data_IF_373822304516
#
_entry.id   IF_373822304516
#
_cell.length_a   1.000
_cell.length_b   1.000
_cell.length_c   1.000
_cell.angle_alpha   90.00
_cell.angle_beta   90.00
_cell.angle_gamma   90.00
#
_symmetry.space_group_name_H-M   'P 1'
#
loop_
_entity.id
_entity.type
_entity.pdbx_description
1 polymer ?
#
# COMPACT_ATOMS: atom_id res chain seq x y z
N UNK A 1 54.78 22.81 29.34
CA UNK A 1 53.84 22.40 28.08
C UNK A 1 53.76 21.54 28.12
N UNK A 2 51.86 21.60 28.30
CA UNK A 2 50.58 21.21 28.32
C UNK A 2 50.07 21.22 27.24
N UNK A 3 50.05 20.31 26.38
CA UNK A 3 49.69 19.94 24.85
C UNK A 3 47.88 20.28 25.35
N UNK A 4 47.24 21.27 25.13
CA UNK A 4 45.83 21.17 24.85
C UNK A 4 45.37 20.60 23.43
N UNK A 5 44.56 19.58 23.95
CA UNK A 5 43.92 18.81 22.65
C UNK A 5 42.65 19.60 22.39
N UNK A 6 43.09 19.84 20.73
CA UNK A 6 42.01 21.02 19.62
C UNK A 6 41.19 19.88 18.83
N UNK A 7 40.39 19.33 19.93
CA UNK A 7 38.90 19.51 19.09
C UNK A 7 37.56 18.54 20.12
N UNK A 8 37.40 19.71 20.61
CA UNK A 8 35.83 19.70 21.49
C UNK A 8 35.12 20.53 20.69
N UNK A 9 34.63 19.98 19.52
CA UNK A 9 33.75 20.81 19.34
C UNK A 9 32.59 20.98 20.16
N UNK A 10 31.37 21.84 19.85
CA UNK A 10 30.55 22.41 21.10
C UNK A 10 29.89 20.91 20.55
N UNK A 11 28.76 20.25 21.63
CA UNK A 11 28.22 19.11 22.00
C UNK A 11 27.35 19.15 21.28
N UNK A 12 27.34 18.35 20.43
CA UNK A 12 26.36 18.36 18.50
C UNK A 12 25.08 18.87 19.01
N UNK A 13 24.47 19.78 18.32
CA UNK A 13 23.11 20.49 18.41
C UNK A 13 22.08 19.66 18.54
N UNK A 14 21.16 19.29 19.76
CA UNK A 14 20.13 18.22 19.41
C UNK A 14 19.09 17.72 18.30
N UNK A 15 20.20 16.57 17.63
CA UNK A 15 18.87 16.32 16.49
C UNK A 15 17.98 16.96 16.24
N UNK A 16 17.86 17.59 14.95
CA UNK A 16 16.85 18.13 14.45
C UNK A 16 15.63 17.38 14.76
N UNK A 17 14.43 17.18 15.18
CA UNK A 17 12.94 16.58 15.14
C UNK A 17 12.26 17.57 14.45
N UNK A 18 11.67 16.64 13.84
CA UNK A 18 10.15 17.42 13.29
C UNK A 18 9.02 16.52 13.18
N UNK A 19 8.17 17.42 12.84
CA UNK A 19 6.69 16.26 12.97
C UNK A 19 6.77 15.47 11.54
N UNK A 20 5.63 14.92 11.59
CA UNK A 20 5.60 13.94 10.29
C UNK A 20 5.29 14.67 8.82
N UNK A 21 4.27 15.75 9.10
CA UNK A 21 4.24 16.15 7.16
C UNK A 21 5.29 16.99 7.45
N UNK A 22 6.18 17.54 8.04
CA UNK A 22 7.39 18.37 7.69
C UNK A 22 8.74 17.42 7.50
N UNK A 23 8.55 15.81 8.56
CA UNK A 23 9.39 14.79 7.72
C UNK A 23 9.63 14.15 6.58
N UNK A 24 8.46 14.46 5.82
CA UNK A 24 7.99 13.99 4.45
C UNK A 24 8.20 14.77 3.30
N UNK A 25 7.55 15.97 4.07
CA UNK A 25 8.11 17.37 2.68
C UNK A 25 9.28 17.96 2.70
N UNK A 26 10.56 17.20 3.34
CA UNK A 26 11.82 17.15 3.29
C UNK A 26 12.32 15.78 2.64
N UNK A 27 11.89 16.04 1.21
CA UNK A 27 12.70 14.96 0.33
C UNK A 27 14.00 14.86 -0.34
N UNK A 28 14.33 16.92 -0.41
CA UNK A 28 15.90 17.04 -0.40
C UNK A 28 16.86 16.90 0.91
N UNK A 29 16.45 16.35 1.88
CA UNK A 29 17.20 16.39 3.00
C UNK A 29 17.78 15.08 3.47
N UNK A 30 18.06 13.72 2.39
CA UNK A 30 18.63 12.72 2.87
C UNK A 30 17.10 11.63 2.69
N UNK A 31 17.92 10.42 2.21
CA UNK A 31 17.16 9.15 2.72
C UNK A 31 16.68 9.09 3.62
N UNK A 32 15.57 7.64 3.92
CA UNK A 32 14.98 7.71 5.36
C UNK A 32 15.34 6.45 5.89
N UNK A 33 15.94 6.65 6.93
CA UNK A 33 16.38 5.64 7.13
C UNK A 33 15.77 5.09 8.68
N UNK A 34 14.97 3.77 8.39
CA UNK A 34 14.33 3.57 9.19
C UNK A 34 14.62 2.02 10.47
N UNK A 35 15.15 2.59 11.59
CA UNK A 35 16.02 2.03 12.62
C UNK A 35 15.50 0.97 13.44
N UNK A 36 14.07 0.37 12.88
CA UNK A 36 13.66 -0.80 13.81
C UNK A 36 14.07 -1.72 12.86
N UNK A 37 13.39 -3.04 14.01
CA UNK A 37 13.91 -4.18 13.40
C UNK A 37 13.58 -5.00 12.06
N UNK A 38 14.09 -5.74 11.39
CA UNK A 38 13.52 -6.38 10.25
C UNK A 38 11.92 -6.61 10.18
N UNK A 39 11.59 -7.66 11.08
CA UNK A 39 9.97 -7.98 11.38
C UNK A 39 9.10 -6.38 11.27
N UNK A 40 9.57 -5.45 12.30
CA UNK A 40 9.09 -4.03 12.40
C UNK A 40 8.86 -3.84 10.65
N UNK A 41 10.10 -3.65 10.24
CA UNK A 41 10.05 -2.72 9.08
C UNK A 41 8.90 -3.23 7.90
N UNK A 42 9.24 -5.02 7.74
CA UNK A 42 8.87 -5.75 6.70
C UNK A 42 7.24 -5.59 6.75
N UNK A 43 6.53 -5.77 7.76
CA UNK A 43 5.04 -5.08 8.42
C UNK A 43 4.59 -4.02 7.87
N UNK A 44 5.36 -3.39 7.79
CA UNK A 44 5.02 -1.90 7.26
C UNK A 44 5.91 -0.84 7.58
N UNK A 45 6.49 0.01 6.43
CA UNK A 45 7.18 1.41 6.45
C UNK A 45 6.46 2.21 5.71
N UNK A 46 7.50 3.55 6.14
CA UNK A 46 7.62 4.92 5.06
C UNK A 46 7.52 4.49 3.84
N UNK A 47 7.15 4.35 2.88
CA UNK A 47 7.32 4.28 1.47
C UNK A 47 8.68 5.51 1.06
N UNK A 48 9.71 4.78 0.49
CA UNK A 48 11.02 5.06 0.25
C UNK A 48 11.86 5.09 1.44
N UNK A 49 11.79 4.40 2.44
CA UNK A 49 12.76 4.16 3.35
C UNK A 49 13.71 3.06 3.38
N UNK A 50 14.52 3.03 3.92
CA UNK A 50 15.54 1.81 3.88
C UNK A 50 15.34 1.59 5.27
N UNK A 51 15.75 -0.14 5.56
CA UNK A 51 16.26 -0.77 6.80
C UNK A 51 17.40 -0.51 7.09
N UNK A 52 17.39 0.21 8.36
CA UNK A 52 19.02 -0.05 9.17
C UNK A 52 18.98 -0.36 10.69
N UNK A 53 18.86 -1.48 10.55
CA UNK A 53 17.92 -1.86 11.91
C UNK A 53 19.18 -1.79 12.90
N UNK A 54 18.62 -1.21 14.02
CA UNK A 54 19.87 -1.18 15.30
C UNK A 54 19.78 -2.55 16.22
N UNK A 55 18.77 -2.79 15.96
CA UNK A 55 18.59 -4.31 16.38
C UNK A 55 17.99 -5.79 15.62
N UNK A 56 18.43 -7.38 15.26
CA UNK A 56 18.10 -8.24 14.71
C UNK A 56 16.27 -7.98 15.88
N UNK A 57 15.73 -8.91 15.12
CA UNK A 57 14.23 -9.07 15.82
C UNK A 57 14.17 -10.07 16.95
N UNK A 58 15.20 -10.70 17.41
CA UNK A 58 15.48 -11.64 18.46
C UNK A 58 15.99 -10.39 19.51
N UNK A 59 16.74 -9.98 19.34
CA UNK A 59 18.15 -8.57 20.26
C UNK A 59 16.44 -7.53 20.74
N UNK A 60 15.85 -7.43 19.64
CA UNK A 60 14.72 -6.14 19.69
C UNK A 60 13.29 -6.95 20.75
N UNK A 61 13.62 -7.90 20.97
CA UNK A 61 12.91 -8.94 21.47
C UNK A 61 13.08 -9.09 23.16
N UNK A 62 14.40 -9.13 23.05
CA UNK A 62 15.31 -8.93 24.22
C UNK A 62 15.41 -7.66 25.14
N UNK A 63 16.00 -6.69 24.64
CA UNK A 63 15.73 -5.40 25.04
C UNK A 63 14.73 -4.73 25.14
N UNK A 64 13.48 -4.97 24.37
CA UNK A 64 12.42 -4.78 24.90
C UNK A 64 11.81 -5.64 26.55
N UNK A 65 11.99 -6.68 26.30
CA UNK A 65 12.19 -7.74 27.74
C UNK A 65 12.90 -7.28 29.42
N UNK A 66 13.95 -6.60 28.48
CA UNK A 66 14.82 -6.57 29.70
C UNK A 66 14.35 -4.45 30.21
N UNK A 67 13.94 -3.97 29.52
CA UNK A 67 13.25 -2.74 29.50
C UNK A 67 11.63 -2.67 30.31
N UNK A 68 11.00 -3.72 29.73
CA UNK A 68 9.93 -3.93 30.81
C UNK A 68 10.17 -4.14 32.25
N UNK A 69 11.35 -5.10 32.40
CA UNK A 69 11.41 -6.20 33.57
C UNK A 69 12.21 -5.53 34.61
N UNK A 70 13.48 -4.63 33.84
CA UNK A 70 14.24 -4.02 34.50
C UNK A 70 14.55 -2.20 34.21
N UNK A 71 13.74 -2.29 33.52
CA UNK A 71 13.68 -0.78 33.52
C UNK A 71 14.11 0.10 32.31
N UNK A 72 14.42 1.14 31.87
CA UNK A 72 15.93 2.02 31.14
C UNK A 72 17.08 1.56 31.10
N UNK A 73 17.60 1.79 32.68
CA UNK A 73 19.33 1.39 32.57
C UNK A 73 19.50 0.66 32.27
N UNK A 74 19.21 -0.65 32.16
CA UNK A 74 19.56 -1.93 32.18
C UNK A 74 19.24 -2.28 30.86
N UNK A 75 18.08 -1.67 29.97
CA UNK A 75 18.06 -2.26 28.68
C UNK A 75 18.78 -1.10 27.82
N UNK A 76 19.17 -0.21 28.25
CA UNK A 76 20.38 0.87 27.71
C UNK A 76 22.09 0.16 27.71
N UNK A 77 22.43 -0.51 28.58
CA UNK A 77 23.08 -1.09 29.10
C UNK A 77 23.59 -2.52 27.95
N UNK A 78 22.30 -3.18 27.74
CA UNK A 78 22.18 -4.27 27.26
C UNK A 78 22.40 -3.68 25.13
N UNK A 79 21.61 -2.71 25.42
CA UNK A 79 21.93 -1.81 23.63
C UNK A 79 23.26 -1.91 23.47
N UNK A 80 24.10 -1.30 24.38
CA UNK A 80 25.77 -0.90 23.92
C UNK A 80 26.00 -2.31 23.75
N UNK A 81 25.84 -3.28 24.29
CA UNK A 81 26.48 -4.42 24.05
C UNK A 81 26.32 -5.22 23.02
N UNK A 82 24.73 -5.37 22.39
CA UNK A 82 24.90 -5.73 21.26
C UNK A 82 24.79 -5.36 19.95
N UNK A 83 25.13 -4.23 20.56
CA UNK A 83 25.59 -3.13 18.95
C UNK A 83 27.45 -3.16 18.37
N UNK A 84 27.74 -3.39 19.77
CA UNK A 84 28.96 -3.78 19.55
C UNK A 84 29.65 -4.57 18.26
N UNK A 85 30.71 -4.49 17.40
CA UNK A 85 31.11 -4.79 16.21
C UNK A 85 30.34 -4.38 15.13
N UNK A 86 29.12 -3.79 15.16
CA UNK A 86 28.29 -3.13 13.88
C UNK A 86 28.33 -2.05 14.03
N UNK A 87 28.81 -0.86 14.85
CA UNK A 87 28.66 0.07 14.66
C UNK A 87 29.53 1.06 13.49
N UNK A 88 30.38 0.04 12.83
CA UNK A 88 30.62 0.52 11.76
C UNK A 88 30.20 0.53 10.49
N UNK A 89 28.83 -0.84 10.44
CA UNK A 89 28.31 -1.10 9.53
C UNK A 89 27.07 -0.48 9.59
N UNK A 90 26.51 -0.23 10.80
CA UNK A 90 25.54 0.92 10.82
C UNK A 90 25.86 2.29 10.44
N UNK A 91 27.01 3.17 10.59
CA UNK A 91 27.79 3.82 10.11
C UNK A 91 27.47 4.46 8.50
N UNK A 92 28.40 3.22 8.13
CA UNK A 92 28.04 2.95 6.69
C UNK A 92 27.28 3.00 5.94
N UNK A 93 26.08 2.68 6.36
CA UNK A 93 24.47 2.17 6.15
C UNK A 93 24.28 3.72 5.81
N UNK A 94 24.06 4.43 7.23
CA UNK A 94 23.70 6.18 7.02
C UNK A 94 24.74 7.15 6.20
N UNK A 95 25.72 6.73 6.20
CA UNK A 95 26.58 7.72 4.67
C UNK A 95 25.69 7.41 3.43
N UNK A 96 25.84 5.92 3.14
CA UNK A 96 25.35 5.44 1.96
C UNK A 96 23.56 6.14 1.25
N UNK A 97 22.86 6.79 2.58
CA UNK A 97 21.92 7.26 2.90
C UNK A 97 21.71 8.39 2.56
N UNK A 98 22.50 9.25 3.18
CA UNK A 98 22.74 10.88 3.06
C UNK A 98 23.10 11.54 1.70
N UNK A 99 21.98 12.70 1.79
CA UNK A 99 22.18 13.09 0.66
C UNK A 99 22.22 14.92 1.54
N UNK A 100 22.90 15.70 0.32
CA UNK A 100 23.07 17.08 0.94
C UNK A 100 23.53 17.10 2.44
N UNK A 101 24.30 16.26 2.43
CA UNK A 101 24.52 16.16 3.89
C UNK A 101 24.11 15.77 5.61
N UNK A 102 22.54 15.48 5.12
CA UNK A 102 21.61 15.01 5.83
C UNK A 102 20.91 13.65 5.88
N UNK A 103 20.91 13.24 6.55
CA UNK A 103 19.86 11.81 6.79
C UNK A 103 19.00 11.70 7.85
N UNK A 104 17.10 10.80 7.11
CA UNK A 104 15.98 11.56 8.21
C UNK A 104 16.30 9.76 8.68
N UNK A 105 16.04 10.12 10.24
CA UNK A 105 15.90 8.65 10.76
C UNK A 105 14.47 8.61 11.61
N UNK A 106 14.05 7.61 11.64
CA UNK A 106 12.88 7.06 12.60
C UNK A 106 12.93 5.46 13.26
N UNK A 107 12.55 5.48 14.43
CA UNK A 107 12.67 4.21 14.95
C UNK A 107 10.59 4.12 15.17
N UNK A 108 10.05 3.79 16.15
CA UNK A 108 8.61 2.90 16.35
C UNK A 108 7.81 4.80 17.34
N UNK A 109 8.83 5.13 17.62
CA UNK A 109 8.24 5.86 18.89
C UNK A 109 9.25 7.16 18.54
N UNK A 110 9.88 7.36 17.91
CA UNK A 110 11.17 8.80 18.29
C UNK A 110 11.95 8.82 19.23
N UNK A 111 12.21 7.41 20.02
CA UNK A 111 12.57 7.48 21.48
C UNK A 111 14.60 7.61 21.24
N UNK A 112 14.64 6.76 22.01
CA UNK A 112 15.89 5.75 22.44
C UNK A 112 16.82 5.89 21.08
N UNK A 113 16.07 4.80 20.54
CA UNK A 113 16.52 4.14 19.30
C UNK A 113 17.28 4.92 18.11
N UNK A 114 16.27 5.93 17.37
CA UNK A 114 16.31 6.63 16.57
C UNK A 114 17.27 7.49 17.18
N UNK A 115 17.28 8.53 18.62
CA UNK A 115 18.31 9.27 18.75
C UNK A 115 19.91 8.67 19.07
N UNK A 116 19.93 7.14 19.38
CA UNK A 116 21.53 6.72 19.17
C UNK A 116 21.81 6.48 17.84
N UNK A 117 20.96 6.42 16.83
CA UNK A 117 21.34 6.15 15.79
C UNK A 117 21.29 7.13 15.00
N UNK A 118 20.63 8.49 15.36
CA UNK A 118 21.40 9.98 15.01
C UNK A 118 22.89 10.39 15.44
N UNK A 119 22.94 10.10 16.61
CA UNK A 119 23.90 10.28 17.59
C UNK A 119 25.15 9.95 16.62
N UNK A 120 25.32 8.44 16.43
CA UNK A 120 26.07 8.41 15.38
C UNK A 120 26.58 8.84 13.84
N UNK A 121 25.41 9.29 13.49
CA UNK A 121 25.01 10.17 12.26
C UNK A 121 26.02 11.23 12.29
N UNK A 122 25.80 11.87 12.96
CA UNK A 122 25.92 13.28 13.93
C UNK A 122 27.37 13.32 13.79
N UNK A 123 28.17 12.05 14.69
CA UNK A 123 29.60 11.78 14.67
C UNK A 123 30.68 11.37 13.59
N UNK A 124 29.41 11.13 12.60
CA UNK A 124 29.91 10.86 11.38
C UNK A 124 29.94 11.82 10.34
N UNK A 125 29.66 13.16 10.78
CA UNK A 125 29.65 14.46 10.09
C UNK A 125 28.15 14.30 8.76
N UNK A 126 26.81 13.32 9.33
CA UNK A 126 25.96 14.27 8.49
C UNK A 126 24.77 14.10 9.19
N UNK A 127 24.19 15.32 9.03
CA UNK A 127 23.09 16.10 9.87
C UNK A 127 21.93 14.96 9.92
N UNK A 128 21.23 14.39 11.26
CA UNK A 128 20.11 13.40 11.41
C UNK A 128 19.20 14.58 11.16
N UNK A 129 18.12 14.46 10.87
CA UNK A 129 16.49 14.54 10.86
C UNK A 129 15.75 13.73 11.50
N UNK A 130 14.94 13.55 12.86
CA UNK A 130 14.44 13.02 13.39
C UNK A 130 12.72 12.81 13.16
N UNK A 131 12.11 12.05 13.22
CA UNK A 131 10.70 11.83 13.25
C UNK A 131 10.07 12.14 14.65
N UNK A 132 9.58 13.37 15.15
CA UNK A 132 8.61 13.09 16.50
C UNK A 132 7.54 11.88 16.16
N UNK A 133 7.72 11.47 17.42
CA UNK A 133 6.85 10.42 17.76
C UNK A 133 6.58 9.10 16.81
N UNK A 134 8.26 8.98 15.99
CA UNK A 134 8.20 8.45 15.41
C UNK A 134 7.14 7.40 14.53
N UNK A 135 7.81 6.06 13.65
CA UNK A 135 6.56 5.85 12.93
C UNK A 135 4.92 5.50 13.39
N UNK A 136 5.09 5.48 14.60
CA UNK A 136 3.77 5.99 15.06
C UNK A 136 3.17 6.86 14.59
N UNK A 137 3.52 8.38 14.66
CA UNK A 137 3.22 9.70 14.61
C UNK A 137 3.26 9.75 13.13
N UNK A 138 3.58 8.89 12.30
CA UNK A 138 3.58 8.36 10.52
C UNK A 138 1.72 7.68 10.75
N UNK A 139 1.86 7.17 11.34
CA UNK A 139 0.62 6.09 11.09
C UNK A 139 -0.52 6.97 11.52
N UNK A 140 -0.41 7.88 12.40
CA UNK A 140 -1.35 8.63 13.03
C UNK A 140 -1.55 9.57 12.14
N UNK A 141 -0.90 10.29 11.29
CA UNK A 141 -1.25 11.08 9.74
C UNK A 141 -1.48 10.29 8.44
N UNK A 142 -1.24 8.86 8.69
CA UNK A 142 -1.54 7.84 7.34
C UNK A 142 -3.45 8.13 7.36
N UNK A 143 -3.73 7.55 8.85
CA UNK A 143 -4.99 7.18 9.23
C UNK A 143 -5.86 8.61 9.17
N UNK A 144 -5.31 9.76 9.57
CA UNK A 144 -6.40 11.06 9.61
C UNK A 144 -6.61 11.35 8.18
N UNK A 145 -5.48 10.81 6.85
CA UNK A 145 -5.74 11.32 5.61
C UNK A 145 -6.78 10.29 4.82
N UNK A 146 -7.61 9.06 5.64
CA UNK A 146 -8.17 8.22 4.79
C UNK A 146 -9.96 9.14 5.49
N UNK A 147 -9.39 9.85 6.84
CA UNK A 147 -10.92 10.66 7.09
C UNK A 147 -11.01 11.70 6.33
N UNK A 148 -10.66 11.98 5.76
CA UNK A 148 -10.65 13.22 4.80
C UNK A 148 -11.41 13.04 3.61
N UNK A 149 -12.49 14.18 3.35
CA UNK A 149 -13.66 13.98 2.93
C UNK A 149 -13.12 14.55 1.47
N UNK A 150 -12.68 13.74 0.56
CA UNK A 150 -12.11 13.14 -0.70
C UNK A 150 -13.70 13.11 -1.83
N UNK A 151 -12.87 14.22 -2.87
CA UNK A 151 -14.16 14.47 -4.12
C UNK A 151 -13.97 12.99 -4.60
N UNK A 152 -14.48 11.55 -3.94
CA UNK A 152 -14.40 10.75 -4.60
C UNK A 152 -15.46 10.18 -5.70
N UNK A 153 -15.21 10.30 -6.72
CA UNK A 153 -16.11 9.08 -8.06
C UNK A 153 -15.37 7.81 -8.29
N UNK A 154 -16.85 6.63 -8.07
CA UNK A 154 -16.62 5.08 -7.30
C UNK A 154 -16.60 4.73 -8.94
N UNK A 155 -15.68 3.77 -9.98
CA UNK A 155 -15.72 3.45 -10.71
C UNK A 155 -16.05 1.91 -10.50
N UNK A 156 -17.47 1.59 -10.61
CA UNK A 156 -18.21 0.23 -10.45
C UNK A 156 -18.22 -0.29 -11.78
N UNK A 157 -18.33 -1.87 -11.03
CA UNK A 157 -18.77 -2.89 -12.79
C UNK A 157 -18.44 -4.09 -12.08
N UNK A 158 -19.02 -4.85 -12.96
CA UNK A 158 -19.02 -6.74 -12.50
C UNK A 158 -17.32 -6.97 -13.07
N UNK A 159 -16.62 -8.24 -12.33
CA UNK A 159 -15.28 -8.81 -12.85
C UNK A 159 -15.49 -8.81 -14.97
N UNK A 160 -14.30 -8.78 -15.48
CA UNK A 160 -13.94 -8.46 -16.61
C UNK A 160 -14.67 -7.25 -17.43
N UNK A 161 -14.92 -6.65 -16.89
CA UNK A 161 -16.06 -5.29 -17.74
C UNK A 161 -14.31 -4.38 -18.20
N UNK A 162 -13.58 -4.37 -17.27
CA UNK A 162 -12.35 -3.62 -17.73
C UNK A 162 -12.47 -2.61 -16.86
N UNK A 163 -12.28 -2.16 -16.24
CA UNK A 163 -12.06 -0.84 -15.02
C UNK A 163 -11.10 -0.60 -14.73
N UNK A 164 -9.73 -1.77 -14.27
CA UNK A 164 -8.46 -1.68 -14.60
C UNK A 164 -7.61 -0.84 -15.92
N UNK A 165 -8.20 -0.82 -17.01
CA UNK A 165 -8.06 -0.65 -18.38
C UNK A 165 -8.74 1.25 -18.39
N UNK A 166 -9.65 1.09 -17.71
CA UNK A 166 -10.15 2.41 -17.88
C UNK A 166 -9.50 3.24 -16.80
N UNK A 167 -8.93 3.03 -15.53
CA UNK A 167 -8.68 3.62 -14.44
C UNK A 167 -6.68 4.29 -15.19
N UNK A 168 -6.45 3.81 -15.61
CA UNK A 168 -5.49 3.69 -16.49
C UNK A 168 -5.48 4.64 -17.42
N UNK A 169 -6.16 4.81 -18.44
CA UNK A 169 -6.91 6.14 -19.15
C UNK A 169 -6.63 7.54 -18.58
N UNK A 170 -7.36 7.02 -17.65
CA UNK A 170 -8.20 8.69 -16.88
C UNK A 170 -6.66 8.72 -16.14
N UNK A 171 -6.10 8.25 -15.44
CA UNK A 171 -4.65 8.76 -15.16
C UNK A 171 -3.33 9.37 -16.28
N UNK A 172 -3.40 8.86 -17.45
CA UNK A 172 -3.07 9.05 -18.68
C UNK A 172 -3.33 10.71 -19.35
N UNK A 173 -4.91 10.91 -18.91
CA UNK A 173 -5.66 11.95 -18.99
C UNK A 173 -5.32 13.18 -17.90
N UNK A 174 -4.38 12.87 -16.95
CA UNK A 174 -3.88 13.57 -15.62
C UNK A 174 -5.20 13.77 -14.86
N UNK A 175 -6.44 12.86 -14.77
CA UNK A 175 -6.95 12.42 -13.65
C UNK A 175 -6.11 11.78 -12.47
N UNK A 176 -7.05 12.39 -11.34
CA UNK A 176 -6.52 11.43 -9.84
C UNK A 176 -6.70 10.08 -10.06
N UNK A 177 -6.48 8.98 -9.79
CA UNK A 177 -6.69 7.49 -9.60
C UNK A 177 -5.84 6.93 -8.77
N UNK A 178 -6.91 6.20 -7.91
CA UNK A 178 -6.34 5.10 -6.62
C UNK A 178 -7.17 3.68 -7.60
N UNK A 179 -5.83 3.06 -7.75
CA UNK A 179 -5.84 1.62 -7.78
C UNK A 179 -5.34 1.00 -6.64
N UNK A 180 -6.60 0.50 -6.48
CA UNK A 180 -6.76 -0.62 -5.32
C UNK A 180 -6.49 -1.95 -5.26
N UNK A 181 -6.71 -2.69 -6.16
CA UNK A 181 -6.31 -3.82 -6.88
C UNK A 181 -4.89 -3.94 -6.87
N UNK A 182 -4.36 -2.74 -7.33
CA UNK A 182 -2.90 -2.30 -7.90
C UNK A 182 -2.09 -2.46 -6.77
N UNK A 183 -2.32 -1.63 -5.91
CA UNK A 183 -1.98 -1.54 -4.72
C UNK A 183 -1.79 -2.91 -3.29
N UNK A 184 -2.53 -3.62 -3.55
CA UNK A 184 -3.44 -5.04 -2.48
C UNK A 184 -2.23 -5.95 -3.86
N UNK A 185 -2.04 -5.84 -5.06
CA UNK A 185 -0.95 -6.76 -5.99
C UNK A 185 -2.35 -7.81 -5.75
N UNK A 186 -3.51 -7.22 -6.34
CA UNK A 186 -4.49 -8.66 -5.83
C UNK A 186 -5.72 -7.91 -7.14
N UNK A 187 -6.58 -8.93 -8.13
CA UNK A 187 -7.70 -8.43 -8.68
C UNK A 187 -8.80 -8.56 -8.71
N UNK A 188 -9.17 -8.79 -7.03
CA UNK A 188 -10.59 -8.70 -6.39
C UNK A 188 -11.68 -9.68 -6.71
N UNK A 189 -10.72 -10.96 -6.74
CA UNK A 189 -11.42 -11.99 -7.11
C UNK A 189 -11.01 -13.46 -6.77
N UNK A 190 -11.37 -14.91 -7.18
CA UNK A 190 -10.26 -15.60 -6.72
C UNK A 190 -9.11 -16.07 -7.20
N UNK A 191 -9.12 -16.12 -8.53
CA UNK A 191 -8.11 -15.91 -9.22
C UNK A 191 -6.83 -14.19 -9.34
N UNK A 192 -7.83 -13.26 -8.16
CA UNK A 192 -6.92 -12.26 -7.68
C UNK A 192 -5.33 -12.43 -7.68
N UNK A 193 -4.48 -13.24 -7.00
CA UNK A 193 -3.99 -13.01 -6.76
C UNK A 193 -2.48 -13.88 -8.19
N UNK A 194 -2.94 -14.61 -9.18
CA UNK A 194 -2.62 -15.21 -10.12
C UNK A 194 -1.81 -14.00 -11.19
N UNK A 195 -0.51 -14.21 -11.37
CA UNK A 195 0.51 -13.12 -11.51
C UNK A 195 0.78 -12.06 -11.21
N UNK A 196 0.19 -11.78 -9.95
CA UNK A 196 0.09 -11.14 -9.08
C UNK A 196 1.69 -10.85 -8.37
N UNK A 197 2.05 -9.96 -7.64
CA UNK A 197 3.59 -9.72 -6.37
C UNK A 197 2.55 -10.14 -5.22
N UNK A 198 3.36 -10.41 -4.06
CA UNK A 198 2.82 -10.75 -2.59
C UNK A 198 1.95 -9.75 -2.91
N UNK A 199 1.05 -9.91 -1.93
CA UNK A 199 0.59 -8.82 -1.70
C UNK A 199 0.97 -8.02 -0.49
N UNK A 200 1.23 -6.88 -0.12
CA UNK A 200 1.78 -6.41 1.34
C UNK A 200 1.05 -6.33 2.30
N UNK A 201 1.58 -6.56 3.24
CA UNK A 201 0.39 -6.36 4.38
C UNK A 201 -0.40 -5.03 4.79
N UNK A 202 -1.53 -5.14 5.42
CA UNK A 202 -2.52 -4.24 5.47
C UNK A 202 -2.20 -2.61 6.20
N UNK A 203 -1.11 -2.85 7.12
CA UNK A 203 -0.29 -1.83 7.32
C UNK A 203 0.57 -0.95 6.11
N UNK A 204 1.10 -1.73 5.45
CA UNK A 204 1.87 -1.65 4.25
C UNK A 204 1.00 -0.91 3.20
N UNK A 205 0.27 -1.31 3.09
CA UNK A 205 -1.23 -1.29 1.62
C UNK A 205 -1.53 -0.08 1.97
N UNK A 206 -2.08 0.67 3.17
CA UNK A 206 -2.60 2.13 3.97
C UNK A 206 -1.29 2.90 4.17
N UNK A 207 -0.41 2.73 4.10
CA UNK A 207 1.11 3.28 3.91
C UNK A 207 1.08 3.78 2.07
N UNK A 208 0.54 3.02 1.55
CA UNK A 208 1.03 2.93 0.27
C UNK A 208 -0.18 4.05 -0.59
N UNK A 209 -1.28 3.71 0.07
CA UNK A 209 -2.63 4.63 -0.38
C UNK A 209 -2.52 5.69 0.04
N UNK A 210 -1.90 6.64 1.74
CA UNK A 210 -1.39 7.40 1.90
C UNK A 210 -0.70 8.55 1.26
N UNK A 211 0.45 7.40 0.79
CA UNK A 211 1.36 8.09 -0.34
C UNK A 211 0.74 8.64 -1.63
N UNK A 212 0.20 7.92 -2.25
CA UNK A 212 -0.59 8.23 -3.31
C UNK A 212 -1.79 9.80 -3.33
N UNK A 213 -2.66 9.75 -2.03
CA UNK A 213 -3.34 10.41 -1.27
C UNK A 213 -2.62 11.92 -1.30
N UNK A 214 -1.58 11.79 -0.33
CA UNK A 214 -0.78 13.10 -0.26
C UNK A 214 -0.09 13.46 -1.47
N UNK A 215 -0.33 12.98 -2.50
CA UNK A 215 0.32 13.53 -3.90
C UNK A 215 -0.63 14.16 -4.73
N UNK A 216 -2.14 14.39 -4.38
CA UNK A 216 -3.01 14.57 -4.84
C UNK A 216 -3.60 16.25 -4.39
N UNK A 217 -4.37 16.47 -5.31
CA UNK A 217 -5.06 18.28 -4.97
C UNK A 217 -6.32 17.86 -4.59
N UNK A 218 -6.60 18.45 -3.08
CA UNK A 218 -7.53 17.50 -2.32
C UNK A 218 -9.12 18.15 -2.94
N UNK A 219 -9.08 19.40 -4.09
CA UNK A 219 -10.19 20.34 -4.58
C UNK A 219 -10.27 19.94 -5.92
N UNK A 220 -9.90 18.66 -6.55
CA UNK A 220 -10.06 18.11 -7.44
C UNK A 220 -10.70 16.65 -7.52
N UNK A 221 -11.46 15.70 -8.43
CA UNK A 221 -11.87 14.72 -8.19
C UNK A 221 -10.96 13.54 -7.98
N UNK A 222 -10.95 12.32 -7.69
CA UNK A 222 -10.41 11.07 -7.40
C UNK A 222 -10.98 9.98 -7.64
N UNK A 223 -10.61 9.51 -8.75
CA UNK A 223 -11.48 7.59 -9.24
C UNK A 223 -10.60 7.30 -8.44
N UNK A 224 -11.78 6.30 -8.25
CA UNK A 224 -11.37 5.27 -7.43
C UNK A 224 -12.22 3.98 -7.83
N UNK A 225 -11.72 2.67 -7.74
CA UNK A 225 -12.08 1.05 -8.21
C UNK A 225 -12.91 1.05 -7.05
N UNK A 226 -13.92 0.48 -7.84
CA UNK A 226 -15.48 0.01 -7.12
C UNK A 226 -15.26 -1.36 -6.53
N UNK A 227 -14.13 -1.33 -5.40
CA UNK A 227 -13.68 -3.34 -4.71
C UNK A 227 -14.46 -2.99 -3.13
N UNK A 228 -14.89 -3.98 -2.66
CA UNK A 228 -15.23 -4.53 -1.50
C UNK A 228 -14.34 -4.50 -0.52
N UNK A 229 -15.10 -3.87 0.35
CA UNK A 229 -14.03 -4.02 2.36
C UNK A 229 -12.61 -4.68 2.00
N UNK A 230 -12.58 -5.46 1.23
CA UNK A 230 -11.56 -6.26 1.11
C UNK A 230 -11.32 -6.85 0.07
N UNK A 231 -9.76 -6.60 -0.14
CA UNK A 231 -9.12 -7.22 -1.11
C UNK A 231 -8.22 -8.30 -1.19
N UNK A 232 -8.77 -9.79 -1.36
CA UNK A 232 -7.97 -10.64 -0.93
C UNK A 232 -7.82 -10.50 0.60
N UNK A 233 -6.35 -10.57 1.10
CA UNK A 233 -6.16 -10.28 2.90
C UNK A 233 -6.09 -9.01 3.42
N UNK A 234 -6.16 -8.05 2.42
CA UNK A 234 -6.13 -6.70 2.72
C UNK A 234 -7.93 -6.33 2.80
N UNK A 235 -7.41 -5.20 4.33
CA UNK A 235 -8.75 -4.55 4.03
C UNK A 235 -8.95 -3.01 4.02
N UNK A 236 -9.57 -2.43 3.26
CA UNK A 236 -9.63 -1.08 2.88
C UNK A 236 -9.83 -0.23 4.24
N UNK A 237 -9.47 0.92 4.41
CA UNK A 237 -9.81 1.81 5.90
C UNK A 237 -10.77 2.06 6.00
N UNK A 238 -11.56 1.89 6.64
CA UNK A 238 -13.06 1.77 7.19
C UNK A 238 -13.43 3.11 6.84
N UNK A 239 -13.10 4.34 7.45
CA UNK A 239 -13.28 5.97 7.31
C UNK A 239 -13.40 6.25 4.80
N UNK A 240 -11.78 5.65 5.02
CA UNK A 240 -11.88 5.81 3.18
C UNK A 240 -13.11 4.67 2.69
N UNK A 241 -13.17 3.85 3.34
CA UNK A 241 -14.23 3.00 2.25
C UNK A 241 -16.07 3.05 2.62
N UNK A 242 -16.42 3.87 4.13
CA UNK A 242 -17.49 4.52 4.15
C UNK A 242 -17.61 6.18 3.38
N UNK A 243 -16.38 6.58 3.02
CA UNK A 243 -16.76 7.88 1.68
C UNK A 243 -16.90 6.65 0.88
N UNK A 244 -16.08 5.76 -0.10
CA UNK A 244 -16.66 5.11 -1.50
C UNK A 244 -18.26 4.98 -1.47
N UNK A 245 -18.49 4.25 -0.50
CA UNK A 245 -20.50 3.94 -0.40
C UNK A 245 -21.06 5.30 -0.39
N UNK A 246 -20.66 6.19 -0.09
CA UNK A 246 -21.90 7.32 -0.05
C UNK A 246 -21.24 8.49 -1.51
N UNK A 247 -20.50 8.40 -2.12
CA UNK A 247 -19.86 8.84 -3.19
C UNK A 247 -20.69 8.55 -4.39
N UNK A 248 -20.24 9.43 -5.49
CA UNK A 248 -20.90 8.94 -6.97
C UNK A 248 -20.20 7.87 -7.52
N UNK A 249 -21.05 7.21 -8.11
CA UNK A 249 -21.00 5.90 -8.73
C UNK A 249 -21.32 5.45 -9.87
N UNK A 250 -20.09 5.45 -11.03
CA UNK A 250 -20.37 4.99 -12.20
C UNK A 250 -20.34 3.72 -12.47
N UNK A 251 -21.34 3.11 -12.65
CA UNK A 251 -21.54 1.65 -12.94
C UNK A 251 -21.04 1.04 -14.45
N UNK A 252 -20.24 0.90 -15.06
CA UNK A 252 -19.70 0.60 -16.10
C UNK A 252 -19.91 -1.09 -16.58
N UNK A 253 -20.80 -1.19 -17.70
CA UNK A 253 -21.32 -2.35 -18.05
C UNK A 253 -21.13 -2.50 -19.58
N UNK A 254 -20.62 -3.81 -19.71
CA UNK A 254 -20.67 -4.33 -21.04
C UNK A 254 -21.29 -5.90 -20.89
N UNK A 255 -21.25 -6.35 -21.90
CA UNK A 255 -22.04 -7.97 -22.65
C UNK A 255 -21.34 -8.88 -21.65
N UNK A 256 -21.83 -9.76 -21.25
CA UNK A 256 -21.36 -11.28 -20.75
C UNK A 256 -20.31 -11.76 -21.66
N UNK A 257 -20.24 -11.63 -23.10
CA UNK A 257 -19.41 -12.44 -23.80
C UNK A 257 -18.34 -11.77 -23.91
N UNK A 258 -18.50 -10.57 -23.50
CA UNK A 258 -17.18 -9.16 -24.09
C UNK A 258 -16.03 -9.45 -22.88
N UNK A 259 -17.11 -9.27 -21.63
CA UNK A 259 -16.20 -9.84 -20.46
C UNK A 259 -15.38 -11.50 -19.95
N UNK A 260 -16.05 -12.73 -20.78
CA UNK A 260 -15.52 -14.09 -21.12
C UNK A 260 -14.64 -14.02 -21.96
N UNK A 261 -14.20 -13.11 -22.93
CA UNK A 261 -13.47 -13.42 -23.75
C UNK A 261 -12.36 -11.93 -23.33
N UNK A 262 -12.56 -11.02 -22.66
CA UNK A 262 -11.25 -10.19 -21.80
C UNK A 262 -10.86 -11.63 -21.18
N UNK A 263 -11.43 -11.97 -20.16
CA UNK A 263 -10.89 -12.92 -18.62
C UNK A 263 -10.57 -14.48 -19.46
N UNK A 264 -11.04 -14.94 -20.49
CA UNK A 264 -10.37 -15.96 -21.32
C UNK A 264 -8.80 -15.75 -21.66
N UNK A 265 -8.51 -14.01 -22.34
CA UNK A 265 -7.83 -13.90 -23.00
C UNK A 265 -6.19 -13.31 -21.98
N UNK A 266 -6.90 -12.80 -20.48
CA UNK A 266 -6.54 -12.35 -19.33
C UNK A 266 -5.58 -13.83 -18.23
N UNK A 267 -6.39 -14.87 -18.52
CA UNK A 267 -5.66 -15.97 -17.07
C UNK A 267 -5.09 -17.48 -18.65
N UNK A 268 -5.84 -17.10 -19.65
CA UNK A 268 -5.08 -18.19 -20.63
C UNK A 268 -3.34 -18.04 -20.70
N UNK A 269 -3.01 -17.08 -20.63
CA UNK A 269 -1.48 -16.64 -20.33
C UNK A 269 -0.59 -17.44 -19.54
N UNK A 270 -1.75 -18.08 -18.51
CA UNK A 270 -0.95 -19.15 -17.24
C UNK A 270 -1.12 -20.18 -17.32
N UNK A 271 -0.39 -21.16 -16.74
CA UNK A 271 -0.24 -22.54 -16.84
C UNK A 271 -1.30 -23.35 -16.37
N UNK A 272 -2.64 -24.18 -17.02
CA UNK A 272 -4.28 -24.70 -16.50
C UNK A 272 -4.02 -25.22 -15.50
N UNK A 273 -2.74 -25.41 -14.68
CA UNK A 273 -2.87 -26.11 -12.99
C UNK A 273 -2.61 -25.07 -12.17
N UNK A 274 -2.13 -23.68 -12.65
CA UNK A 274 -2.23 -22.31 -12.04
C UNK A 274 -3.79 -22.07 -11.46
N UNK A 275 -4.59 -22.10 -12.62
CA UNK A 275 -5.85 -21.63 -12.67
C UNK A 275 -7.16 -22.57 -11.91
N UNK A 276 -6.38 -24.01 -12.13
CA UNK A 276 -7.43 -24.92 -11.53
C UNK A 276 -7.05 -24.68 -10.14
N UNK A 277 -5.96 -24.57 -9.18
CA UNK A 277 -5.62 -23.94 -8.03
C UNK A 277 -6.04 -22.85 -7.29
N UNK A 278 -6.45 -21.74 -8.29
CA UNK A 278 -6.96 -20.46 -8.19
C UNK A 278 -8.59 -20.85 -8.25
N UNK A 279 -9.18 -21.73 -8.99
CA UNK A 279 -10.45 -22.48 -9.04
C UNK A 279 -10.92 -23.18 -6.97
N UNK A 280 -9.84 -23.96 -6.83
CA UNK A 280 -10.17 -24.61 -6.07
C UNK A 280 -10.46 -23.75 -4.62
N UNK A 281 -9.68 -23.05 -4.61
CA UNK A 281 -9.76 -21.93 -3.42
C UNK A 281 -11.39 -21.58 -3.21
N UNK A 282 -12.13 -21.12 -4.04
CA UNK A 282 -13.70 -21.35 -3.86
C UNK A 282 -14.45 -21.88 -4.15
N UNK A 283 -14.34 -23.31 -4.06
CA UNK A 283 -15.06 -24.88 -4.14
C UNK A 283 -15.70 -24.80 -2.99
N UNK A 284 -15.97 -24.28 -1.51
CA UNK A 284 -16.86 -24.00 -0.54
C UNK A 284 -18.11 -23.19 -1.17
N UNK A 285 -17.42 -22.48 -1.50
CA UNK A 285 -18.43 -21.22 -2.17
C UNK A 285 -19.56 -21.11 -3.64
N UNK A 286 -18.78 -22.16 -4.48
CA UNK A 286 -19.20 -21.75 -5.59
C UNK A 286 -19.92 -23.60 -5.79
N UNK A 287 -19.41 -24.75 -5.24
CA UNK A 287 -19.89 -25.87 -4.97
C UNK A 287 -19.08 -26.76 -5.38
N UNK A 288 -18.79 -28.20 -4.77
CA UNK A 288 -17.74 -28.93 -5.51
C UNK A 288 -18.26 -29.31 -7.17
N UNK A 289 -19.17 -29.50 -7.52
CA UNK A 289 -19.83 -30.15 -8.73
C UNK A 289 -19.86 -29.04 -9.81
N UNK A 290 -19.78 -27.97 -9.28
CA UNK A 290 -19.60 -26.58 -10.43
C UNK A 290 -18.25 -26.25 -10.57
N UNK A 291 -17.56 -26.35 -9.20
CA UNK A 291 -15.69 -26.37 -9.61
C UNK A 291 -15.14 -27.87 -10.75
N UNK A 292 -15.70 -28.76 -10.07
CA UNK A 292 -15.23 -30.31 -10.94
C UNK A 292 -15.45 -30.28 -12.51
N UNK A 293 -16.79 -29.32 -12.58
CA UNK A 293 -17.20 -29.50 -13.98
C UNK A 293 -16.07 -27.93 -15.00
N UNK A 294 -15.99 -26.89 -13.95
CA UNK A 294 -14.67 -25.82 -14.75
C UNK A 294 -13.65 -26.67 -14.80
N UNK A 295 -12.83 -27.39 -13.51
CA UNK A 295 -11.80 -28.29 -13.92
C UNK A 295 -11.70 -29.01 -15.20
N UNK A 296 -12.60 -29.88 -15.32
CA UNK A 296 -13.33 -30.40 -16.78
C UNK A 296 -12.83 -29.47 -17.49
N UNK A 297 -13.15 -28.54 -17.51
CA UNK A 297 -13.03 -27.60 -19.23
C UNK A 297 -12.20 -27.07 -19.13
N UNK A 298 -11.49 -26.71 -18.20
CA UNK A 298 -9.70 -26.35 -17.85
C UNK A 298 -8.96 -27.11 -18.67
N UNK A 299 -8.89 -29.21 -17.99
CA UNK A 299 -8.46 -29.92 -18.44
C UNK A 299 -8.34 -30.06 -20.28
N UNK A 300 -9.46 -29.46 -20.82
CA UNK A 300 -9.99 -30.02 -22.05
C UNK A 300 -9.39 -29.04 -22.99
N UNK A 301 -8.89 -27.75 -22.54
CA UNK A 301 -8.59 -26.75 -23.36
C UNK A 301 -10.37 -25.84 -23.01
N UNK A 302 -11.15 -26.13 -23.08
CA UNK A 302 -12.22 -24.94 -22.95
C UNK A 302 -12.30 -24.38 -21.75
N UNK A 303 -11.72 -23.46 -22.24
CA UNK A 303 -11.40 -21.88 -21.15
C UNK A 303 -12.90 -21.30 -21.48
N UNK A 304 -13.26 -20.87 -22.74
CA UNK A 304 -14.52 -20.27 -22.75
C UNK A 304 -15.43 -20.56 -21.26
N UNK A 305 -15.93 -22.03 -21.38
CA UNK A 305 -17.07 -22.43 -20.84
C UNK A 305 -16.47 -22.51 -19.41
N UNK A 306 -15.28 -22.68 -18.50
CA UNK A 306 -14.96 -22.33 -17.34
C UNK A 306 -15.05 -21.24 -17.06
N UNK A 307 -14.96 -20.44 -17.64
CA UNK A 307 -14.74 -18.50 -17.10
C UNK A 307 -15.96 -18.35 -17.05
N UNK A 308 -17.06 -18.77 -18.82
CA UNK A 308 -18.41 -18.54 -18.31
C UNK A 308 -19.23 -19.08 -16.83
N UNK A 309 -19.18 -19.99 -16.51
CA UNK A 309 -19.70 -20.88 -15.32
C UNK A 309 -18.60 -20.03 -13.89
N UNK A 310 -17.34 -19.86 -13.70
CA UNK A 310 -17.30 -19.10 -12.68
C UNK A 310 -17.66 -17.61 -12.78
N UNK A 311 -17.96 -16.81 -13.98
CA UNK A 311 -18.33 -15.54 -13.67
C UNK A 311 -19.51 -15.36 -13.58
N UNK A 312 -20.23 -16.37 -14.15
CA UNK A 312 -21.90 -16.08 -13.48
C UNK A 312 -21.97 -16.55 -12.13
N UNK A 313 -21.13 -17.15 -11.38
CA UNK A 313 -21.19 -17.28 -9.76
C UNK A 313 -20.84 -15.79 -9.38
N UNK A 314 -19.88 -15.17 -10.07
CA UNK A 314 -19.24 -13.66 -9.06
C UNK A 314 -20.52 -13.02 -9.63
N UNK A 315 -20.90 -12.50 -10.50
CA UNK A 315 -22.07 -11.40 -11.05
C UNK A 315 -23.55 -11.75 -9.72
N UNK A 316 -23.57 -13.16 -9.53
CA UNK A 316 -24.62 -13.20 -8.34
C UNK A 316 -24.03 -12.55 -6.85
N UNK A 317 -23.08 -12.96 -6.65
CA UNK A 317 -22.41 -11.78 -5.36
C UNK A 317 -22.07 -10.46 -5.66
N UNK A 318 -21.96 -9.93 -6.88
CA UNK A 318 -21.65 -8.66 -6.96
C UNK A 318 -23.03 -7.64 -7.08
N UNK A 319 -24.10 -8.36 -7.23
CA UNK A 319 -25.53 -7.73 -7.38
C UNK A 319 -25.91 -7.28 -5.64
N UNK A 320 -25.48 -8.63 -4.76
CA UNK A 320 -25.48 -7.91 -3.38
C UNK A 320 -24.60 -6.85 -3.23
N UNK A 321 -23.54 -6.61 -3.74
CA UNK A 321 -22.58 -5.71 -3.21
C UNK A 321 -23.09 -4.40 -3.15
N UNK A 322 -24.07 -3.86 -4.45
CA UNK A 322 -24.39 -2.83 -5.26
C UNK A 322 -25.69 -2.49 -4.31
N UNK A 323 -26.34 -3.15 -3.76
CA UNK A 323 -27.44 -2.54 -2.47
C UNK A 323 -26.94 -2.04 -1.52
N UNK A 324 -25.38 -1.74 -0.86
CA UNK A 324 -24.66 -1.26 -0.07
C UNK A 324 -24.64 0.28 -0.16
N UNK A 325 -24.60 0.28 -1.31
CA UNK A 325 -24.00 1.86 -1.94
C UNK A 325 -25.13 2.76 -2.17
N UNK A 326 -24.74 3.89 -0.69
CA UNK A 326 -25.92 4.97 -0.76
C UNK A 326 -25.65 5.82 -1.54
N UNK A 327 -24.66 6.00 -2.60
CA UNK A 327 -24.34 7.54 -3.16
C UNK A 327 -25.58 7.22 -4.75
N UNK A 328 -25.20 8.43 -5.57
CA UNK A 328 -25.89 8.55 -6.70
C UNK A 328 -25.53 7.39 -7.61
N UNK A 329 -25.87 6.31 -8.55
CA UNK A 329 -25.49 5.26 -9.28
C UNK A 329 -25.87 6.03 -10.93
N UNK A 330 -25.05 5.97 -11.49
CA UNK A 330 -25.06 6.25 -13.09
C UNK A 330 -24.59 4.70 -13.80
N UNK A 331 -25.60 4.77 -14.46
CA UNK A 331 -24.81 3.56 -15.30
C UNK A 331 -24.56 3.73 -16.92
N UNK A 332 -23.06 3.04 -17.15
CA UNK A 332 -22.78 3.17 -18.32
C UNK A 332 -22.57 2.06 -19.30
N UNK A 333 -22.80 2.24 -20.47
CA UNK A 333 -22.94 0.76 -21.17
C UNK A 333 -21.84 1.41 -21.97
N UNK A 334 -20.49 0.19 -22.19
CA UNK A 334 -19.24 0.53 -22.51
C UNK A 334 -19.19 -0.59 -23.59
N UNK A 335 -20.43 -1.52 -24.27
CA UNK A 335 -20.35 -2.67 -25.43
C UNK A 335 -19.36 -2.36 -26.32
N UNK A 336 -18.49 -2.86 -26.72
CA UNK A 336 -17.88 -2.14 -28.28
C UNK A 336 -16.90 -1.28 -27.99
N UNK A 337 -17.13 -0.31 -27.30
CA UNK A 337 -16.59 0.82 -26.60
C UNK A 337 -15.05 0.69 -26.36
N UNK A 338 -13.66 1.23 -27.03
CA UNK A 338 -12.40 0.59 -26.53
C UNK A 338 -12.37 1.53 -24.89
N UNK A 339 -11.77 1.19 -23.99
CA UNK A 339 -11.44 1.60 -22.74
C UNK A 339 -10.89 3.08 -22.61
N UNK A 340 -9.94 3.38 -23.55
CA UNK A 340 -9.38 4.61 -23.61
C UNK A 340 -10.69 5.48 -24.14
N UNK A 341 -11.67 5.63 -25.13
CA UNK A 341 -12.82 6.56 -25.21
C UNK A 341 -13.39 6.66 -24.13
N UNK A 342 -13.97 5.47 -23.65
CA UNK A 342 -14.73 5.73 -22.57
C UNK A 342 -13.92 6.01 -20.88
N UNK A 343 -12.81 6.23 -20.55
CA UNK A 343 -12.54 7.52 -20.26
C UNK A 343 -12.08 8.12 -19.97
N UNK A 344 -12.27 8.68 -21.60
CA UNK A 344 -12.40 10.44 -22.15
C UNK A 344 -14.05 10.71 -21.71
N UNK A 345 -14.94 9.74 -22.00
CA UNK A 345 -16.45 10.00 -22.16
C UNK A 345 -17.17 10.43 -20.50
N UNK A 346 -16.08 9.55 -19.42
CA UNK A 346 -16.22 9.57 -17.62
C UNK A 346 -15.17 11.08 -17.75
N UNK A 347 -15.06 11.76 -18.06
CA UNK A 347 -13.84 13.05 -17.90
C UNK A 347 -15.01 13.88 -18.38
N UNK A 348 -15.97 13.87 -19.72
CA UNK A 348 -16.67 14.75 -19.90
C UNK A 348 -17.74 14.62 -19.29
N UNK A 349 -18.45 13.51 -19.00
CA UNK A 349 -19.92 13.64 -18.03
C UNK A 349 -19.17 14.39 -16.60
N UNK A 350 -18.20 14.18 -15.85
CA UNK A 350 -17.72 14.45 -14.34
C UNK A 350 -17.38 15.94 -14.46
N UNK A 351 -16.75 16.85 -15.68
CA UNK A 351 -16.86 18.23 -16.05
C UNK A 351 -18.71 18.61 -16.47
N UNK A 352 -19.11 17.99 -16.84
CA UNK A 352 -20.53 18.66 -16.63
C UNK A 352 -21.42 18.54 -15.67
N UNK A 353 -20.80 17.76 -14.62
CA UNK A 353 -21.51 17.63 -13.05
C UNK A 353 -22.48 16.14 -13.30
N UNK A 354 -22.68 15.96 -14.51
CA UNK A 354 -23.66 14.67 -14.87
C UNK A 354 -23.54 13.30 -13.41
N UNK A 355 -22.13 12.93 -13.60
CA UNK A 355 -21.54 12.44 -12.31
C UNK A 355 -20.44 12.80 -11.18
#
# INVERSE_FOLDING_TARGET
>A
MQQEFPFLHPSPARPCSVDAYTYLALTHAGGIADVRAPAEYARGHIPGAVNVPLFTDEQRAEVGTIYTKKGQKAAVELGFSLVDGRMDALRRALLALAHSGAVRIHCWRGGMRSASVAWLAARSGVEPILLTGGYKAYRALVHSAFEYPWRLIVLAGRTGVGKTEILQHLAQLNEQVVDLEGLAHHKGSAFGALGQAEQPSTEQFENNLHQILSGFNPHRRVWVEGESLSIGRIFVPRPFYSHMLTSRTVRVETSFEERVARLVRDYTVFPPEAIIEALEKITRRMGGDQVKRCRQSIEHGNFHEAVSQTLAYYDRQYDYTLTTHSGEITSLNTRGIPPKQVAAQLVEMANEGKI
#
